data_IF_058445554976
#
_entry.id   IF_058445554976
#
_cell.length_a   1.000
_cell.length_b   1.000
_cell.length_c   1.000
_cell.angle_alpha   90.00
_cell.angle_beta   90.00
_cell.angle_gamma   90.00
#
_symmetry.space_group_name_H-M   'P 1'
#
loop_
_entity.id
_entity.type
_entity.pdbx_description
1 polymer ?
#
# COMPACT_ATOMS: atom_id res chain seq x y z
N UNK A 1 -14.31 -12.10 10.50
CA UNK A 1 -13.35 -11.27 10.09
C UNK A 1 -12.86 -11.93 9.09
N UNK A 2 -12.48 -11.33 7.85
CA UNK A 2 -11.18 -12.77 8.05
C UNK A 2 -10.02 -11.43 8.06
N UNK A 3 -8.95 -12.40 7.78
CA UNK A 3 -7.65 -12.11 9.22
C UNK A 3 -6.86 -10.74 7.99
N UNK A 4 -7.16 -11.02 6.84
CA UNK A 4 -6.64 -9.74 5.40
C UNK A 4 -7.30 -8.34 5.76
N UNK A 5 -8.37 -7.90 6.49
CA UNK A 5 -9.45 -6.97 6.76
C UNK A 5 -8.53 -6.49 8.22
N UNK A 6 -8.15 -7.59 9.16
CA UNK A 6 -7.60 -7.33 10.31
C UNK A 6 -6.45 -6.40 10.15
N UNK A 7 -5.49 -7.09 9.13
CA UNK A 7 -4.19 -6.59 8.68
C UNK A 7 -4.17 -5.43 7.84
N UNK A 8 -5.22 -4.96 7.34
CA UNK A 8 -5.19 -3.33 6.73
C UNK A 8 -5.32 -2.93 8.15
N UNK A 9 -6.11 -3.11 9.26
CA UNK A 9 -6.78 -2.13 10.01
C UNK A 9 -5.18 -2.00 11.09
N UNK A 10 -4.41 -3.01 11.37
CA UNK A 10 -3.18 -2.94 11.93
C UNK A 10 -2.25 -1.89 11.09
N UNK A 11 -2.41 -2.17 9.84
CA UNK A 11 -1.44 -1.00 9.25
C UNK A 11 -1.86 0.53 8.94
N UNK A 12 -3.34 0.74 8.98
CA UNK A 12 -4.02 2.37 8.82
C UNK A 12 -3.67 2.33 10.24
N UNK A 13 -3.09 1.79 11.59
CA UNK A 13 -2.95 2.35 12.63
C UNK A 13 -1.66 2.75 12.78
N UNK A 14 -0.70 1.84 12.43
CA UNK A 14 0.83 2.46 12.09
C UNK A 14 0.94 3.75 11.63
N UNK A 15 0.00 3.78 10.20
CA UNK A 15 0.27 5.27 9.69
C UNK A 15 0.01 6.47 10.48
N UNK A 16 -1.32 6.32 11.15
CA UNK A 16 -1.80 7.09 12.29
C UNK A 16 -0.45 7.70 12.83
N UNK A 17 0.40 6.68 13.73
CA UNK A 17 1.44 6.98 14.60
C UNK A 17 2.69 7.48 13.82
N UNK A 18 2.94 6.83 12.59
CA UNK A 18 4.17 7.10 11.61
C UNK A 18 3.52 7.18 10.03
N UNK A 19 3.11 8.42 9.66
CA UNK A 19 2.68 8.66 8.36
C UNK A 19 3.53 7.83 6.88
N UNK A 20 5.03 8.30 7.46
CA UNK A 20 6.06 7.91 6.50
C UNK A 20 6.32 6.54 6.83
N UNK A 21 6.16 5.77 7.23
CA UNK A 21 6.57 4.48 7.17
C UNK A 21 6.38 3.96 5.99
N UNK A 22 7.73 3.38 5.10
CA UNK A 22 7.69 2.83 4.46
C UNK A 22 6.90 1.37 4.11
N UNK A 23 7.48 0.27 5.18
CA UNK A 23 6.91 -0.81 5.32
C UNK A 23 5.57 -0.70 5.38
N UNK A 24 4.86 0.03 6.21
CA UNK A 24 2.87 0.20 6.63
C UNK A 24 2.37 0.64 5.75
N UNK A 25 3.12 1.78 4.92
CA UNK A 25 2.31 1.67 3.14
C UNK A 25 2.40 0.96 2.49
N UNK A 26 3.68 0.13 2.19
CA UNK A 26 3.62 -0.88 1.42
C UNK A 26 2.79 -1.92 1.48
N UNK A 27 2.48 -2.37 3.15
CA UNK A 27 1.85 -3.44 3.32
C UNK A 27 0.19 -2.93 3.26
N UNK A 28 0.10 -1.48 3.79
CA UNK A 28 -1.11 -1.59 3.67
C UNK A 28 -1.99 -1.48 1.59
N UNK A 29 -0.76 -0.89 0.77
CA UNK A 29 -1.17 -0.99 -0.43
C UNK A 29 -1.47 -2.67 -1.01
N UNK A 30 -0.89 -3.74 -0.32
CA UNK A 30 -1.11 -4.87 -0.53
C UNK A 30 -1.98 -5.47 0.07
N UNK A 31 -2.46 -5.26 1.16
CA UNK A 31 -3.92 -5.76 2.10
C UNK A 31 -4.97 -5.18 1.31
N UNK A 32 -5.32 -4.05 0.28
CA UNK A 32 -5.48 -3.08 -0.30
C UNK A 32 -6.58 -4.07 -1.36
N UNK A 33 -4.99 -4.39 -2.11
CA UNK A 33 -4.73 -5.78 -3.52
C UNK A 33 -5.91 -6.99 -2.85
N UNK A 34 -5.17 -7.61 -1.87
CA UNK A 34 -5.36 -8.87 -1.28
C UNK A 34 -7.58 -8.96 -1.20
N UNK A 35 -7.67 -7.55 -0.55
CA UNK A 35 -9.39 -7.72 -0.64
C UNK A 35 -10.05 -7.18 -1.96
N UNK A 36 -9.66 -6.89 -2.53
CA UNK A 36 -10.15 -6.30 -4.08
C UNK A 36 -10.48 -5.05 -3.67
N UNK A 37 -9.75 -4.06 -2.90
CA UNK A 37 -9.83 -3.18 -2.92
C UNK A 37 -9.30 -2.15 -3.78
N UNK A 38 -9.47 -2.47 -5.22
CA UNK A 38 -8.18 -1.84 -5.64
C UNK A 38 -8.10 -0.61 -6.17
N UNK A 39 -9.09 0.71 -6.11
CA UNK A 39 -8.91 1.79 -5.93
C UNK A 39 -8.69 2.71 -4.30
N UNK A 40 -8.78 1.42 -3.32
CA UNK A 40 -7.71 2.16 -2.22
C UNK A 40 -6.27 1.41 -2.13
N UNK A 41 -6.14 0.81 -2.88
CA UNK A 41 -4.46 -0.15 -3.41
C UNK A 41 -3.83 0.83 -4.08
N UNK A 42 -4.83 1.52 -5.21
CA UNK A 42 -3.53 2.57 -6.46
C UNK A 42 -3.75 3.69 -5.21
N UNK A 43 -4.47 4.22 -4.88
CA UNK A 43 -4.26 5.54 -3.99
C UNK A 43 -3.12 5.37 -3.04
N UNK A 44 -3.06 4.23 -2.02
CA UNK A 44 -1.86 3.84 -1.16
C UNK A 44 -0.62 3.71 -1.96
N UNK A 45 -0.40 2.45 -2.97
CA UNK A 45 0.91 3.05 -3.97
C UNK A 45 1.54 3.96 -4.35
N UNK A 46 0.37 4.99 -4.58
CA UNK A 46 1.00 6.41 -5.04
C UNK A 46 1.28 6.89 -4.01
N UNK A 47 0.57 7.12 -2.85
CA UNK A 47 1.19 7.71 -1.22
C UNK A 47 2.80 6.86 -1.02
N UNK A 48 2.53 5.89 -1.40
CA UNK A 48 4.34 5.09 -1.04
C UNK A 48 4.83 5.44 -2.24
N UNK A 49 4.70 5.70 -3.30
CA UNK A 49 5.89 6.37 -4.19
C UNK A 49 6.24 8.15 -3.91
N UNK A 50 5.09 8.42 -2.92
CA UNK A 50 5.50 10.13 -2.72
C UNK A 50 6.33 9.82 -1.56
N UNK A 51 6.20 8.94 -0.46
CA UNK A 51 7.45 8.90 0.42
C UNK A 51 8.88 8.78 -0.30
N UNK A 52 9.42 8.22 -1.22
CA UNK A 52 10.72 8.60 -2.56
C UNK A 52 11.29 7.15 -1.24
N UNK A 53 10.75 5.70 -1.87
CA UNK A 53 11.48 5.07 -1.36
C UNK A 53 12.43 3.98 -2.52
N UNK A 54 13.34 3.36 -1.68
CA UNK A 54 14.28 2.86 -2.16
C UNK A 54 13.84 2.05 -3.87
N UNK A 55 14.86 2.43 -4.68
CA UNK A 55 14.51 2.11 -5.78
C UNK A 55 13.67 0.70 -6.40
N UNK A 56 14.33 -0.25 -5.54
CA UNK A 56 13.53 -1.66 -5.89
C UNK A 56 11.91 -1.73 -5.30
N UNK A 57 11.92 -0.66 -4.52
CA UNK A 57 10.90 -0.82 -3.60
C UNK A 57 10.07 -0.28 -4.50
N UNK A 58 10.33 1.01 -5.29
CA UNK A 58 9.59 1.40 -6.21
C UNK A 58 9.10 0.87 -8.07
N UNK A 59 9.91 0.00 -8.20
CA UNK A 59 10.04 -0.73 -9.21
C UNK A 59 8.96 -1.61 -8.80
N UNK A 60 8.52 -2.22 -7.54
CA UNK A 60 7.99 -3.44 -6.85
C UNK A 60 6.29 -2.25 -6.96
N UNK A 61 6.39 -1.20 -6.79
CA UNK A 61 5.14 -0.64 -6.30
C UNK A 61 4.31 -0.08 -7.74
N UNK A 62 5.17 0.49 -9.16
CA UNK A 62 5.26 0.38 -9.85
C UNK A 62 4.45 -0.76 -10.71
N UNK A 63 4.97 -2.23 -10.94
CA UNK A 63 4.73 -3.01 -11.20
C UNK A 63 2.90 -3.16 -10.68
N UNK A 64 2.69 -3.21 -9.48
CA UNK A 64 1.43 -3.43 -8.84
C UNK A 64 0.67 -2.56 -9.18
N UNK A 65 0.85 -0.69 -9.41
CA UNK A 65 -0.33 0.07 -9.82
C UNK A 65 -0.31 -0.17 -11.25
N UNK A 66 0.57 -0.66 -12.17
CA UNK A 66 0.31 -0.88 -13.33
C UNK A 66 -0.74 -2.36 -13.54
N UNK A 67 -0.33 -3.18 -13.18
CA UNK A 67 -1.46 -4.05 -13.14
C UNK A 67 -3.10 -3.69 -12.59
N UNK A 68 -2.94 -2.56 -11.39
CA UNK A 68 -4.68 -2.00 -11.41
C UNK A 68 -4.90 -1.26 -12.81
N UNK A 69 -4.14 -0.79 -13.12
CA UNK A 69 -4.57 0.01 -14.70
C UNK A 69 -4.25 1.73 -14.19
N UNK A 70 -3.54 2.39 -13.00
CA UNK A 70 -3.04 3.17 -12.22
C UNK A 70 -2.23 4.08 -12.39
N UNK A 71 -1.28 3.64 -13.75
CA UNK A 71 -0.45 4.18 -15.00
C UNK A 71 -0.63 4.31 -16.03
#
# INVERSE_FOLDING_TARGET
>A
MDKLGAAADQFERVIQLEPRNLTANFNLALMYEYTERNELAKTQWKRFLDLNPPEQWKVQAQNHLSKLGGL
#
